data_IF_920912627613
#
_entry.id   IF_920912627613
#
_cell.length_a   1.000
_cell.length_b   1.000
_cell.length_c   1.000
_cell.angle_alpha   90.00
_cell.angle_beta   90.00
_cell.angle_gamma   90.00
#
_symmetry.space_group_name_H-M   'P 1'
#
loop_
_entity.id
_entity.type
_entity.pdbx_description
1 polymer ?
#
# COMPACT_ATOMS: atom_id res chain seq x y z
N UNK A 1 17.79 -5.57 -12.08
CA UNK A 1 19.40 -6.37 -12.31
C UNK A 1 19.29 -7.93 -13.15
N UNK A 2 18.79 -8.81 -12.59
CA UNK A 2 18.96 -9.91 -13.18
C UNK A 2 18.31 -10.16 -14.57
N UNK A 3 17.65 -9.07 -15.16
CA UNK A 3 16.87 -8.39 -16.80
C UNK A 3 18.25 -9.18 -17.73
N UNK A 4 19.36 -8.23 -16.87
CA UNK A 4 20.29 -7.91 -17.86
C UNK A 4 20.85 -9.19 -18.07
N UNK A 5 21.39 -9.87 -17.08
CA UNK A 5 21.97 -11.55 -16.84
C UNK A 5 21.44 -12.17 -17.53
N UNK A 6 20.00 -12.20 -17.14
CA UNK A 6 19.31 -13.30 -18.22
C UNK A 6 18.86 -13.41 -19.62
N UNK A 7 19.00 -11.88 -19.80
CA UNK A 7 19.18 -11.47 -21.35
C UNK A 7 20.28 -11.88 -22.02
N UNK A 8 22.05 -11.84 -21.48
CA UNK A 8 22.93 -12.21 -21.46
C UNK A 8 23.37 -13.86 -21.58
N UNK A 9 22.20 -14.39 -20.62
CA UNK A 9 22.57 -15.59 -20.44
C UNK A 9 21.35 -16.49 -21.93
N UNK A 10 20.27 -15.93 -21.94
CA UNK A 10 19.54 -16.18 -23.20
C UNK A 10 20.08 -17.00 -24.55
N UNK A 11 21.34 -15.53 -24.90
CA UNK A 11 22.30 -15.98 -25.84
C UNK A 11 22.68 -17.14 -26.50
N UNK A 12 23.14 -17.98 -25.34
CA UNK A 12 23.45 -18.88 -24.95
C UNK A 12 22.48 -20.14 -24.66
N UNK A 13 21.97 -19.50 -24.04
CA UNK A 13 20.64 -20.88 -23.11
C UNK A 13 19.21 -20.60 -23.45
N UNK A 14 18.51 -21.06 -24.83
CA UNK A 14 17.44 -19.98 -25.00
C UNK A 14 16.39 -20.37 -23.83
N UNK A 15 16.37 -21.33 -23.33
CA UNK A 15 15.26 -21.36 -21.86
C UNK A 15 15.43 -20.10 -20.79
N UNK A 16 16.49 -19.40 -20.95
CA UNK A 16 16.96 -17.99 -20.21
C UNK A 16 15.67 -16.84 -20.87
N UNK A 17 15.23 -17.15 -22.16
CA UNK A 17 14.75 -15.93 -22.70
C UNK A 17 13.15 -15.62 -22.04
N UNK A 18 12.57 -16.84 -21.07
CA UNK A 18 11.32 -16.64 -20.31
C UNK A 18 11.38 -15.76 -19.62
N UNK A 19 12.28 -15.29 -19.03
CA UNK A 19 12.74 -14.29 -18.10
C UNK A 19 12.61 -12.55 -18.67
N UNK A 20 12.24 -12.83 -19.74
CA UNK A 20 12.02 -11.38 -20.47
C UNK A 20 10.66 -10.81 -20.42
N UNK A 21 9.64 -12.25 -20.13
CA UNK A 21 8.12 -11.65 -20.08
C UNK A 21 7.45 -10.89 -18.35
N UNK A 22 7.11 -10.44 -18.79
CA UNK A 22 6.12 -9.71 -17.24
C UNK A 22 5.73 -10.41 -16.70
N UNK A 23 5.30 -11.01 -16.90
CA UNK A 23 4.68 -12.07 -15.98
C UNK A 23 5.51 -13.42 -15.80
N UNK A 24 6.36 -14.10 -16.27
CA UNK A 24 7.23 -14.45 -15.50
C UNK A 24 8.34 -13.69 -14.09
N UNK A 25 8.45 -12.73 -14.85
CA UNK A 25 9.21 -11.78 -13.61
C UNK A 25 8.16 -11.44 -12.18
N UNK A 26 6.80 -11.48 -12.67
CA UNK A 26 5.70 -10.79 -11.85
C UNK A 26 5.98 -12.16 -10.70
N UNK A 27 5.58 -13.53 -11.13
CA UNK A 27 5.77 -14.56 -10.00
C UNK A 27 6.98 -14.60 -9.38
N UNK A 28 8.34 -14.33 -10.28
CA UNK A 28 10.04 -14.32 -9.61
C UNK A 28 9.28 -13.19 -8.36
N UNK A 29 8.95 -12.07 -8.46
CA UNK A 29 9.11 -11.17 -7.93
C UNK A 29 8.45 -11.47 -6.58
N UNK A 30 6.69 -12.03 -6.38
CA UNK A 30 6.41 -12.84 -5.33
C UNK A 30 7.25 -13.50 -4.54
N UNK A 31 7.01 -14.63 -5.22
CA UNK A 31 8.54 -15.76 -4.73
C UNK A 31 9.42 -15.21 -3.86
N UNK A 32 10.28 -13.96 -4.76
CA UNK A 32 11.48 -13.60 -4.19
C UNK A 32 11.02 -12.87 -3.07
N UNK A 33 9.97 -11.89 -3.19
CA UNK A 33 9.85 -11.01 -1.91
C UNK A 33 8.98 -11.90 -0.39
N UNK A 34 8.51 -13.05 -0.94
CA UNK A 34 8.20 -14.18 0.18
C UNK A 34 8.83 -14.67 0.72
N UNK A 35 10.01 -14.91 0.29
CA UNK A 35 11.22 -15.90 0.21
C UNK A 35 11.75 -15.37 1.56
N UNK A 36 12.30 -13.82 1.22
CA UNK A 36 12.90 -12.60 1.60
C UNK A 36 12.05 -12.86 2.79
N UNK A 37 11.29 -12.04 3.04
CA UNK A 37 9.95 -12.10 4.11
C UNK A 37 10.58 -13.16 5.29
N UNK A 38 10.22 -14.34 4.64
CA UNK A 38 10.47 -15.61 5.76
C UNK A 38 12.16 -15.66 6.30
N UNK A 39 13.18 -15.28 5.67
CA UNK A 39 14.00 -15.50 5.84
C UNK A 39 14.66 -14.25 6.93
N UNK A 40 14.41 -13.30 6.49
CA UNK A 40 14.78 -11.73 7.13
C UNK A 40 13.85 -12.05 8.68
N UNK A 41 12.60 -12.04 8.86
CA UNK A 41 11.71 -11.98 9.59
C UNK A 41 12.17 -12.67 10.93
N UNK A 42 12.25 -13.78 11.08
CA UNK A 42 13.39 -13.71 12.47
C UNK A 42 13.75 -12.88 13.08
N UNK A 43 15.14 -12.80 12.38
CA UNK A 43 15.83 -11.78 12.63
C UNK A 43 15.41 -10.23 13.00
N UNK A 44 14.47 -9.90 11.93
CA UNK A 44 14.12 -8.65 12.29
C UNK A 44 13.42 -8.78 13.64
N UNK A 45 12.40 -9.62 13.60
CA UNK A 45 11.77 -9.55 15.15
C UNK A 45 12.80 -9.71 16.26
N UNK A 46 13.37 -10.42 16.23
CA UNK A 46 14.70 -10.62 17.37
C UNK A 46 15.99 -9.25 17.80
N UNK A 47 15.63 -8.98 16.44
CA UNK A 47 16.27 -7.31 16.52
C UNK A 47 15.40 -6.56 17.19
N UNK A 48 14.21 -5.99 16.92
CA UNK A 48 13.50 -5.12 17.40
C UNK A 48 12.86 -5.62 19.27
N UNK A 49 13.12 -6.99 19.37
CA UNK A 49 13.14 -7.36 20.55
C UNK A 49 14.10 -7.24 21.35
N UNK A 50 15.37 -6.74 20.72
CA UNK A 50 16.53 -6.51 21.24
C UNK A 50 16.49 -4.72 21.63
N UNK A 51 16.21 -4.05 20.99
CA UNK A 51 16.00 -2.45 20.95
C UNK A 51 14.71 -2.51 21.94
N UNK A 52 14.39 -3.36 22.34
CA UNK A 52 13.07 -3.01 23.29
C UNK A 52 12.32 -2.37 22.59
N UNK A 53 12.01 -2.40 21.82
CA UNK A 53 10.97 -1.78 20.45
C UNK A 53 9.65 -2.12 20.88
N UNK A 54 9.13 -2.22 22.54
CA UNK A 54 7.83 -2.29 22.58
C UNK A 54 7.03 -1.51 22.25
N UNK A 55 5.50 -1.63 21.63
CA UNK A 55 4.65 -0.46 21.59
C UNK A 55 4.30 -0.31 23.01
N UNK A 56 4.47 1.13 23.09
CA UNK A 56 3.56 1.59 24.80
C UNK A 56 2.14 1.94 24.31
N UNK A 57 1.28 0.88 25.03
CA UNK A 57 -0.11 0.75 24.55
C UNK A 57 -0.82 1.51 25.33
N UNK A 58 -1.55 2.96 24.62
CA UNK A 58 -2.29 4.07 25.16
C UNK A 58 -3.45 3.07 26.08
N UNK A 59 -3.44 3.80 27.24
CA UNK A 59 -4.33 3.63 28.30
C UNK A 59 -5.37 4.16 28.01
N UNK A 60 -6.12 4.57 26.51
CA UNK A 60 -7.30 4.63 26.62
C UNK A 60 -7.72 3.87 25.95
N UNK A 61 -7.30 3.33 25.20
CA UNK A 61 -7.29 1.93 24.50
C UNK A 61 -8.04 0.88 24.63
N UNK A 62 -9.05 -0.05 24.10
CA UNK A 62 -9.69 -1.08 24.55
C UNK A 62 -8.76 -2.41 25.68
N UNK A 63 -9.38 -3.04 26.43
CA UNK A 63 -8.44 -4.06 27.24
C UNK A 63 -7.52 -4.64 26.74
N UNK A 64 -8.46 -5.41 26.08
CA UNK A 64 -7.65 -6.49 25.53
C UNK A 64 -6.06 -6.16 24.75
N UNK A 65 -5.97 -4.35 24.42
CA UNK A 65 -4.75 -4.27 24.19
C UNK A 65 -3.56 -4.22 25.35
N UNK A 66 -3.83 -4.49 26.25
CA UNK A 66 -2.96 -4.39 27.71
C UNK A 66 -2.16 -5.66 27.46
N UNK A 67 -3.00 -7.31 26.77
CA UNK A 67 -2.32 -8.18 26.43
C UNK A 67 -1.02 -8.56 25.76
N UNK A 68 -1.23 -7.52 24.47
CA UNK A 68 0.04 -7.32 23.09
C UNK A 68 1.12 -6.39 23.88
N UNK A 69 1.14 -5.69 24.90
CA UNK A 69 2.18 -5.06 25.73
C UNK A 69 3.28 -5.88 25.58
N UNK A 70 4.90 -5.23 25.19
CA UNK A 70 5.60 -6.02 24.60
C UNK A 70 5.82 -6.79 23.19
N UNK A 71 4.73 -6.79 22.39
CA UNK A 71 5.22 -7.01 21.11
C UNK A 71 5.94 -5.82 20.49
N UNK A 72 7.10 -6.33 19.28
CA UNK A 72 7.78 -5.20 18.70
C UNK A 72 6.53 -4.33 17.99
N UNK A 73 7.12 -3.43 17.19
CA UNK A 73 7.03 -2.73 16.26
C UNK A 73 7.62 -2.14 14.88
N UNK A 74 7.48 -1.53 14.00
CA UNK A 74 8.44 -1.20 13.41
C UNK A 74 8.53 -2.57 12.46
N UNK A 75 7.64 -3.58 12.15
CA UNK A 75 7.98 -4.77 11.31
C UNK A 75 7.73 -4.13 9.59
N UNK A 76 7.18 -3.36 9.52
CA UNK A 76 7.18 -2.62 8.07
C UNK A 76 8.90 -2.65 7.49
N UNK A 77 9.73 -2.27 8.40
CA UNK A 77 10.90 -2.65 7.80
C UNK A 77 11.44 -3.69 6.79
N UNK A 78 10.71 -5.08 7.57
CA UNK A 78 10.77 -6.06 6.63
C UNK A 78 9.94 -6.16 5.09
N UNK A 79 8.80 -5.67 5.20
CA UNK A 79 8.12 -5.26 3.97
C UNK A 79 8.97 -4.56 3.27
N UNK A 80 9.50 -3.31 3.18
CA UNK A 80 10.38 -2.15 2.77
C UNK A 80 11.40 -3.17 1.71
N UNK A 81 12.35 -3.61 2.70
CA UNK A 81 13.50 -4.61 2.26
C UNK A 81 13.10 -5.70 1.73
N UNK A 82 12.21 -6.54 1.74
CA UNK A 82 11.69 -7.42 0.62
C UNK A 82 10.94 -6.63 -1.00
N UNK A 83 10.48 -6.09 -1.00
CA UNK A 83 9.98 -5.21 -2.09
C UNK A 83 11.28 -4.76 -2.73
N UNK A 84 12.02 -3.84 -1.76
CA UNK A 84 13.22 -3.34 -2.45
C UNK A 84 14.00 -4.80 -3.11
N UNK A 85 14.32 -5.64 -2.36
CA UNK A 85 15.47 -6.60 -2.95
C UNK A 85 14.79 -7.25 -4.41
N UNK A 86 13.32 -7.77 -4.20
CA UNK A 86 12.59 -8.30 -5.32
C UNK A 86 12.47 -7.28 -6.22
N UNK A 87 12.61 -5.61 -6.51
CA UNK A 87 12.43 -4.96 -7.61
C UNK A 87 13.73 -5.20 -8.13
N UNK A 88 14.56 -4.62 -7.64
CA UNK A 88 15.98 -4.86 -7.60
C UNK A 88 16.75 -5.77 -8.63
N UNK A 89 15.76 -7.10 -8.12
CA UNK A 89 16.18 -8.25 -9.23
C UNK A 89 15.48 -8.56 -10.01
N UNK A 90 13.78 -8.12 -10.01
CA UNK A 90 13.34 -8.53 -11.19
C UNK A 90 12.71 -7.51 -12.19
N UNK A 91 12.84 -5.99 -11.47
CA UNK A 91 12.83 -5.06 -12.14
C UNK A 91 13.23 -4.08 -13.15
N UNK A 92 12.67 -3.46 -14.25
CA UNK A 92 13.57 -3.08 -14.86
C UNK A 92 13.88 -1.38 -14.42
N UNK A 93 14.98 -1.12 -13.93
CA UNK A 93 15.29 -0.03 -13.41
C UNK A 93 15.53 1.30 -14.35
N UNK A 94 15.54 0.60 -15.78
CA UNK A 94 15.08 2.31 -16.51
C UNK A 94 13.38 2.88 -16.84
N UNK A 95 13.00 2.22 -16.03
CA UNK A 95 11.59 2.32 -15.92
C UNK A 95 10.94 3.18 -14.95
N UNK A 96 10.66 4.48 -15.47
CA UNK A 96 10.55 5.61 -14.83
C UNK A 96 9.15 5.65 -13.87
N UNK A 97 8.48 4.37 -13.94
CA UNK A 97 7.22 4.65 -13.28
C UNK A 97 7.39 3.95 -12.34
N UNK A 98 8.07 2.34 -12.73
CA UNK A 98 8.82 1.71 -11.39
C UNK A 98 9.54 2.58 -10.47
N UNK A 99 10.65 3.30 -10.84
CA UNK A 99 11.74 3.89 -9.78
C UNK A 99 10.75 4.94 -8.87
N UNK A 100 9.38 5.80 -9.38
CA UNK A 100 8.82 6.75 -8.85
C UNK A 100 7.93 5.94 -7.62
N UNK A 101 7.50 4.89 -7.90
CA UNK A 101 6.67 3.67 -6.82
C UNK A 101 7.41 3.51 -5.67
N UNK A 102 8.84 3.03 -5.77
CA UNK A 102 9.50 2.65 -5.23
C UNK A 102 10.20 3.46 -4.34
N UNK A 103 10.74 4.28 -4.94
CA UNK A 103 11.10 6.00 -4.33
C UNK A 103 10.49 6.34 -3.10
N UNK A 104 8.55 6.56 -4.05
CA UNK A 104 7.76 7.09 -2.84
C UNK A 104 7.49 6.31 -1.55
N UNK A 105 7.46 4.58 -2.04
CA UNK A 105 7.32 4.21 -0.81
C UNK A 105 8.33 4.44 0.20
N UNK A 106 9.80 3.93 -0.16
CA UNK A 106 10.89 4.53 0.53
C UNK A 106 10.70 5.41 1.05
N UNK A 107 10.75 6.83 0.16
CA UNK A 107 10.68 8.17 0.83
C UNK A 107 9.46 7.67 2.44
N UNK A 108 7.76 7.65 2.33
CA UNK A 108 7.18 7.49 3.37
C UNK A 108 7.54 6.53 4.13
N UNK A 109 8.36 5.64 4.22
CA UNK A 109 8.74 4.43 5.26
C UNK A 109 9.78 5.48 5.89
N UNK A 110 10.65 5.88 5.26
CA UNK A 110 11.23 6.75 6.10
C UNK A 110 10.84 7.62 7.15
N UNK A 111 9.93 8.48 6.81
CA UNK A 111 8.74 9.18 7.39
C UNK A 111 8.68 8.44 8.60
N UNK A 112 7.91 6.89 8.50
CA UNK A 112 7.31 6.43 9.33
C UNK A 112 8.54 6.01 10.19
N UNK A 113 9.49 5.21 9.87
CA UNK A 113 10.81 5.12 10.66
C UNK A 113 10.79 6.37 11.57
N UNK A 114 11.34 7.42 10.94
CA UNK A 114 11.88 8.31 11.97
C UNK A 114 10.90 8.77 13.25
N UNK A 115 9.16 8.28 12.70
CA UNK A 115 8.27 8.86 13.56
C UNK A 115 8.04 7.89 14.76
N UNK A 116 8.22 5.99 14.47
CA UNK A 116 8.30 5.04 14.90
C UNK A 116 9.67 5.18 15.90
N UNK A 117 10.71 5.63 15.33
CA UNK A 117 11.95 5.91 15.80
C UNK A 117 11.79 6.88 16.99
N UNK A 118 11.12 7.94 16.97
CA UNK A 118 10.95 8.52 18.37
C UNK A 118 10.53 8.19 19.58
N UNK A 119 9.16 7.53 18.76
CA UNK A 119 8.25 6.56 19.87
C UNK A 119 9.07 6.10 20.58
N UNK A 120 9.88 4.78 20.19
CA UNK A 120 10.16 3.93 20.62
C UNK A 120 11.87 4.55 21.49
N UNK A 121 12.67 5.09 20.63
CA UNK A 121 13.81 5.36 21.12
C UNK A 121 13.98 6.46 22.28
N UNK A 122 13.57 7.69 21.73
CA UNK A 122 13.00 8.64 22.63
C UNK A 122 12.14 8.79 23.92
N UNK A 123 11.17 7.06 23.47
CA UNK A 123 9.96 6.79 24.57
C UNK A 123 9.01 8.33 24.44
N UNK A 124 9.06 9.09 23.75
CA UNK A 124 7.70 10.03 23.41
C UNK A 124 6.81 9.46 22.78
N UNK A 125 5.67 9.63 23.67
CA UNK A 125 4.60 9.14 22.75
C UNK A 125 3.68 9.67 21.60
N UNK A 126 4.07 10.82 21.63
CA UNK A 126 3.47 11.45 20.36
C UNK A 126 4.44 10.97 19.08
N UNK A 127 5.57 10.76 19.38
CA UNK A 127 6.52 11.10 18.11
C UNK A 127 6.70 12.00 17.19
N UNK A 128 6.83 11.87 16.14
CA UNK A 128 7.04 13.39 15.22
C UNK A 128 5.86 14.21 15.01
N UNK A 129 5.87 15.25 15.19
CA UNK A 129 5.14 16.61 15.38
C UNK A 129 3.93 16.00 13.82
N UNK A 130 2.60 16.09 14.30
CA UNK A 130 1.70 15.92 13.64
C UNK A 130 1.82 16.64 12.07
N UNK A 131 2.31 18.07 12.47
CA UNK A 131 2.16 19.15 11.37
C UNK A 131 3.97 18.56 10.34
N UNK A 132 4.86 18.50 11.07
CA UNK A 132 6.28 17.65 10.43
C UNK A 132 5.93 16.82 9.49
N UNK A 133 5.12 15.53 10.13
CA UNK A 133 4.47 14.02 9.39
C UNK A 133 4.11 14.73 8.14
N UNK A 134 3.01 15.86 8.16
CA UNK A 134 2.31 15.91 6.96
C UNK A 134 3.07 16.57 6.12
N UNK A 135 3.89 17.56 6.36
CA UNK A 135 4.96 18.17 5.71
C UNK A 135 5.80 17.37 4.88
N UNK A 136 6.38 16.70 5.69
CA UNK A 136 6.88 16.04 4.56
C UNK A 136 6.39 15.22 3.75
N UNK A 137 5.69 14.07 3.93
CA UNK A 137 4.43 13.31 3.33
C UNK A 137 3.91 14.20 2.09
N UNK A 138 3.55 15.56 2.62
CA UNK A 138 3.11 16.72 1.32
C UNK A 138 4.37 16.96 0.11
N UNK A 139 5.55 16.85 0.58
CA UNK A 139 6.86 17.74 -0.02
C UNK A 139 7.28 16.05 -1.19
N UNK A 140 7.08 14.97 -0.52
CA UNK A 140 7.48 13.22 -1.37
C UNK A 140 6.18 13.11 -2.13
N UNK A 141 4.78 13.52 -1.86
CA UNK A 141 3.74 12.83 -2.39
C UNK A 141 3.78 14.44 -3.62
N UNK A 142 4.15 15.47 -3.52
CA UNK A 142 3.94 16.19 -4.72
C UNK A 142 5.23 15.76 -5.30
N UNK A 143 6.17 15.70 -5.33
CA UNK A 143 7.25 15.12 -6.62
C UNK A 143 7.20 14.07 -7.04
N UNK A 144 6.24 13.16 -6.24
CA UNK A 144 5.81 11.53 -7.09
C UNK A 144 5.13 12.34 -7.67
N UNK A 145 3.73 12.88 -7.46
CA UNK A 145 2.08 13.56 -8.40
C UNK A 145 3.05 14.29 -9.51
N UNK A 146 4.30 14.90 -9.41
CA UNK A 146 4.63 15.98 -10.87
C UNK A 146 5.41 15.29 -11.13
N UNK A 147 6.15 14.07 -11.08
CA UNK A 147 7.24 13.56 -11.77
C UNK A 147 6.13 12.58 -12.37
N UNK A 148 5.39 11.99 -12.26
CA UNK A 148 3.74 11.31 -13.21
C UNK A 148 3.41 12.48 -14.05
N UNK A 149 3.28 13.33 -13.75
CA UNK A 149 2.59 14.49 -14.99
C UNK A 149 4.10 14.65 -15.58
N UNK A 150 4.69 15.04 -15.69
CA UNK A 150 6.26 15.76 -15.86
C UNK A 150 6.84 14.34 -17.21
N UNK A 151 6.43 13.60 -16.73
CA UNK A 151 6.79 11.85 -17.41
C UNK A 151 6.21 11.72 -18.58
N UNK A 152 4.62 11.62 -18.42
CA UNK A 152 3.27 11.55 -18.98
C UNK A 152 3.54 12.05 -20.73
N UNK A 153 3.40 10.44 -21.59
CA UNK A 153 3.89 10.18 -23.02
C UNK A 153 2.67 10.53 -23.48
N UNK A 154 1.21 10.35 -23.03
CA UNK A 154 0.00 10.28 -23.57
C UNK A 154 -1.26 10.68 -22.74
N UNK A 155 -1.96 11.43 -23.45
CA UNK A 155 -3.47 11.88 -23.33
C UNK A 155 -3.68 11.32 -22.08
N UNK A 156 -3.74 10.55 -22.25
CA UNK A 156 -4.72 9.41 -20.80
C UNK A 156 -4.05 9.64 -19.68
N UNK A 157 -2.84 9.69 -19.62
CA UNK A 157 -1.94 10.03 -18.54
C UNK A 157 -2.64 11.26 -17.53
N UNK A 158 -3.09 12.30 -18.28
CA UNK A 158 -4.10 13.33 -17.43
C UNK A 158 -5.11 13.88 -17.40
N UNK A 159 -5.77 12.74 -18.03
CA UNK A 159 -6.92 12.15 -17.69
C UNK A 159 -7.42 11.32 -16.48
N UNK A 160 -8.68 11.43 -15.97
CA UNK A 160 -9.29 11.02 -14.73
C UNK A 160 -10.60 10.04 -15.57
N UNK A 161 -10.34 8.17 -15.35
CA UNK A 161 -11.42 7.64 -15.95
C UNK A 161 -12.35 7.29 -14.87
N UNK A 162 -13.77 7.46 -15.44
CA UNK A 162 -14.94 7.21 -14.56
C UNK A 162 -15.05 5.63 -15.14
N UNK A 163 -14.64 5.13 -14.00
CA UNK A 163 -15.09 3.10 -13.70
C UNK A 163 -16.48 3.08 -14.40
N UNK A 164 -17.34 1.66 -14.73
CA UNK A 164 -17.94 1.70 -15.51
C UNK A 164 -19.09 2.66 -16.82
N UNK A 165 -18.39 3.26 -17.09
CA UNK A 165 -18.57 4.63 -17.90
C UNK A 165 -17.65 4.82 -19.34
N UNK A 166 -18.49 3.73 -20.59
CA UNK A 166 -17.70 3.67 -21.52
C UNK A 166 -17.43 5.10 -21.94
N UNK A 167 -15.65 5.26 -22.94
CA UNK A 167 -15.41 6.45 -23.26
C UNK A 167 -15.54 8.08 -22.43
N UNK A 168 -15.98 7.54 -21.33
CA UNK A 168 -16.25 8.96 -19.88
C UNK A 168 -15.02 8.96 -19.54
N UNK A 169 -14.05 10.05 -20.00
CA UNK A 169 -12.99 10.42 -18.96
C UNK A 169 -13.39 12.18 -19.06
N UNK A 170 -12.47 12.55 -17.50
CA UNK A 170 -12.13 14.03 -17.37
C UNK A 170 -10.85 15.02 -17.63
N UNK A 171 -10.77 15.17 -18.20
CA UNK A 171 -9.57 15.83 -18.85
C UNK A 171 -9.24 16.75 -17.91
N UNK A 172 -8.11 16.39 -17.16
CA UNK A 172 -7.72 17.16 -15.74
C UNK A 172 -6.42 18.42 -16.14
N UNK A 173 -5.79 17.57 -17.20
CA UNK A 173 -4.11 18.66 -17.12
C UNK A 173 -3.29 18.75 -15.77
N UNK A 174 -3.10 19.43 -15.75
CA UNK A 174 -2.20 19.90 -14.32
C UNK A 174 -2.99 19.49 -13.46
N UNK A 175 -4.33 20.16 -13.51
CA UNK A 175 -5.06 19.09 -12.06
C UNK A 175 -4.26 17.71 -11.52
N UNK A 176 -4.31 17.02 -12.65
CA UNK A 176 -3.69 15.49 -12.12
C UNK A 176 -2.47 15.51 -11.06
N UNK A 177 -1.97 17.08 -10.96
CA UNK A 177 -0.48 16.68 -9.89
C UNK A 177 -1.92 16.54 -8.72
N UNK A 178 -2.86 17.92 -8.35
CA UNK A 178 -3.16 18.23 -7.00
C UNK A 178 -4.10 16.46 -6.98
N UNK A 179 -4.89 15.64 -8.16
CA UNK A 179 -5.85 14.80 -7.87
C UNK A 179 -4.84 13.42 -6.96
N UNK A 180 -3.53 13.72 -7.81
CA UNK A 180 -2.06 12.16 -7.40
C UNK A 180 -1.77 12.49 -5.91
N UNK A 181 -1.49 13.97 -5.91
CA UNK A 181 -1.51 14.26 -4.31
C UNK A 181 -2.30 13.86 -3.14
N UNK A 182 -3.74 13.57 -3.49
CA UNK A 182 -4.60 13.59 -2.42
C UNK A 182 -4.32 12.32 -2.07
N UNK A 183 -4.58 11.25 -3.84
CA UNK A 183 -4.95 10.13 -3.84
C UNK A 183 -3.14 9.52 -2.60
N UNK A 184 -2.25 10.06 -3.34
CA UNK A 184 -0.81 9.13 -2.77
C UNK A 184 -1.06 9.80 -1.21
N UNK A 185 -1.18 10.94 -0.49
CA UNK A 185 -0.66 10.97 0.74
C UNK A 185 -2.58 10.52 1.72
N UNK A 186 -3.39 10.80 1.13
CA UNK A 186 -4.38 10.57 1.48
C UNK A 186 -4.64 8.92 1.48
N UNK A 187 -4.27 7.80 0.44
CA UNK A 187 -4.05 6.32 0.87
C UNK A 187 -3.08 5.87 1.74
N UNK A 188 -1.92 6.73 1.96
CA UNK A 188 -0.92 6.34 3.16
C UNK A 188 -1.26 6.45 4.38
N UNK A 189 -2.24 7.69 4.55
CA UNK A 189 -3.16 7.82 6.07
C UNK A 189 -4.14 7.24 6.05
N UNK A 190 -4.96 6.71 5.21
CA UNK A 190 -6.07 5.79 5.36
C UNK A 190 -5.25 4.29 5.72
N UNK A 191 -4.39 4.03 4.60
CA UNK A 191 -3.99 2.79 5.58
C UNK A 191 -3.25 2.65 6.94
N UNK A 192 -2.73 3.56 7.22
CA UNK A 192 -2.04 3.82 8.56
C UNK A 192 -3.35 3.98 9.75
N UNK A 193 -4.36 4.57 9.32
CA UNK A 193 -5.34 4.70 10.32
C UNK A 193 -6.21 3.00 10.60
N UNK A 194 -6.36 2.17 9.29
CA UNK A 194 -6.52 1.04 9.89
C UNK A 194 -5.81 0.02 10.47
N UNK A 195 -4.78 -0.20 10.48
CA UNK A 195 -3.33 -0.48 10.52
C UNK A 195 -3.91 -0.49 12.58
N UNK A 196 -4.71 -0.96 12.88
CA UNK A 196 -5.13 -0.65 14.25
C UNK A 196 -4.73 -2.25 15.23
N UNK A 197 -5.33 -3.17 14.15
CA UNK A 197 -5.80 -4.83 14.39
C UNK A 197 -4.37 -5.66 13.77
N UNK A 198 -3.85 -6.88 14.47
CA UNK A 198 -3.91 -7.81 14.17
C UNK A 198 -3.98 -8.02 12.54
N UNK A 199 -3.00 -8.21 11.38
CA UNK A 199 -3.31 -8.53 9.73
C UNK A 199 -4.10 -7.54 9.49
N UNK A 200 -5.19 -6.42 10.24
CA UNK A 200 -6.28 -6.09 9.61
C UNK A 200 -5.97 -4.75 7.97
N UNK A 201 -4.40 -4.53 8.43
CA UNK A 201 -4.62 -3.34 7.09
C UNK A 201 -3.66 -4.01 6.29
N UNK A 202 -2.94 -5.37 6.28
CA UNK A 202 -1.86 -5.89 5.13
C UNK A 202 -2.72 -6.31 4.16
N UNK A 203 -3.85 -7.63 5.19
CA UNK A 203 -4.60 -8.36 4.10
C UNK A 203 -5.05 -7.74 3.15
N UNK A 204 -6.23 -6.58 3.32
CA UNK A 204 -6.37 -5.58 2.10
C UNK A 204 -5.67 -4.96 1.45
N UNK A 205 -4.08 -4.63 1.80
CA UNK A 205 -3.06 -4.19 1.01
C UNK A 205 -2.84 -4.86 -0.08
N UNK A 206 -2.64 -6.20 0.03
CA UNK A 206 -2.30 -7.52 -0.88
C UNK A 206 -3.42 -7.85 -1.37
N UNK A 207 -4.87 -7.82 -1.36
CA UNK A 207 -5.61 -7.87 -2.28
C UNK A 207 -5.56 -6.63 -3.61
N UNK A 208 -5.67 -5.35 -2.78
CA UNK A 208 -6.04 -4.63 -3.56
C UNK A 208 -4.40 -3.80 -4.58
N UNK A 209 -3.25 -4.55 -3.84
CA UNK A 209 -2.07 -4.26 -4.53
C UNK A 209 -2.39 -5.55 -5.97
N UNK A 210 -2.88 -6.93 -5.20
CA UNK A 210 -2.48 -7.74 -6.92
C UNK A 210 -3.97 -7.58 -7.60
N UNK A 211 -4.89 -6.58 -7.24
CA UNK A 211 -5.51 -6.22 -8.29
C UNK A 211 -5.23 -5.12 -9.08
N UNK A 212 -4.18 -4.16 -8.62
CA UNK A 212 -3.58 -2.79 -9.11
C UNK A 212 -2.50 -3.54 -10.28
N UNK A 213 -2.05 -4.36 -9.89
CA UNK A 213 -1.53 -5.69 -10.42
C UNK A 213 -1.67 -5.63 -12.12
N UNK A 214 -2.99 -6.37 -11.95
CA UNK A 214 -3.60 -6.58 -12.91
C UNK A 214 -3.86 -5.34 -13.44
N UNK A 215 -4.46 -4.32 -13.47
CA UNK A 215 -4.34 -3.41 -13.89
C UNK A 215 -3.02 -2.56 -14.73
N UNK A 216 -2.30 -3.05 -14.15
CA UNK A 216 -0.94 -2.22 -14.28
C UNK A 216 -0.38 -3.14 -15.85
N UNK A 217 -0.36 -4.56 -15.80
CA UNK A 217 -0.52 -5.32 -16.83
C UNK A 217 -1.09 -5.14 -17.78
N UNK A 218 -2.63 -5.14 -17.80
CA UNK A 218 -3.65 -4.56 -19.12
C UNK A 218 -3.70 -3.16 -19.73
N UNK A 219 -3.29 -2.20 -18.81
CA UNK A 219 -2.81 -0.93 -19.52
C UNK A 219 -1.55 -0.54 -20.05
N UNK A 220 -0.72 -1.76 -19.55
CA UNK A 220 0.83 -1.59 -20.40
C UNK A 220 1.09 -2.87 -21.56
N UNK A 221 -0.23 -3.24 -21.95
CA UNK A 221 0.25 -4.17 -23.13
C UNK A 221 -0.75 -4.13 -23.68
N UNK A 222 -0.94 -3.52 -25.28
CA UNK A 222 -1.33 -2.97 -26.41
C UNK A 222 -2.68 -3.93 -26.34
N UNK A 223 -2.66 -5.32 -26.71
CA UNK A 223 -3.77 -6.20 -27.06
C UNK A 223 -4.91 -6.00 -25.97
N UNK A 224 -4.26 -6.09 -24.79
CA UNK A 224 -4.91 -5.89 -23.67
C UNK A 224 -5.95 -4.92 -23.87
N UNK A 225 -5.17 -3.75 -23.88
CA UNK A 225 -5.60 -2.77 -23.64
C UNK A 225 -6.91 -2.20 -24.85
N UNK A 226 -6.86 -2.62 -25.79
CA UNK A 226 -7.34 -2.41 -26.79
C UNK A 226 -8.66 -3.30 -26.92
N UNK A 227 -8.67 -4.61 -26.07
CA UNK A 227 -9.72 -5.91 -26.08
C UNK A 227 -10.27 -5.41 -24.58
N UNK A 228 -9.64 -4.57 -23.95
CA UNK A 228 -10.42 -3.92 -22.58
C UNK A 228 -11.54 -2.73 -22.51
N UNK A 229 -11.14 -2.30 -23.98
CA UNK A 229 -11.22 -0.54 -23.97
C UNK A 229 -10.50 0.42 -23.05
N UNK A 230 -9.25 0.20 -22.21
CA UNK A 230 -8.98 0.64 -21.36
C UNK A 230 -8.07 1.60 -22.04
N UNK A 231 -7.50 2.51 -21.54
CA UNK A 231 -5.86 3.69 -22.42
C UNK A 231 -5.09 2.59 -22.11
N UNK A 232 -4.29 2.79 -23.39
CA UNK A 232 -3.19 2.24 -23.17
C UNK A 232 -1.89 3.28 -22.60
N UNK A 233 -1.46 2.48 -21.51
CA UNK A 233 -0.05 3.54 -20.87
C UNK A 233 1.19 2.93 -21.10
N UNK A 234 2.12 3.26 -22.04
CA UNK A 234 3.33 2.36 -22.35
C UNK A 234 4.56 2.56 -21.32
N UNK A 235 4.67 1.53 -21.03
CA UNK A 235 5.97 1.19 -19.71
C UNK A 235 4.74 0.78 -18.10
N UNK A 236 4.09 0.79 -18.28
CA UNK A 236 3.38 0.68 -16.55
C UNK A 236 3.05 -0.81 -16.22
N UNK A 237 3.07 -1.06 -17.17
CA UNK A 237 3.30 -3.13 -17.21
C UNK A 237 4.04 -3.64 -16.37
N UNK A 238 5.13 -2.27 -15.84
CA UNK A 238 6.23 -2.70 -15.28
C UNK A 238 5.84 -3.07 -13.63
N UNK A 239 5.02 -1.84 -13.34
CA UNK A 239 4.32 -2.22 -12.09
C UNK A 239 3.62 -3.14 -11.56
N UNK A 240 3.41 -4.02 -12.20
CA UNK A 240 2.61 -5.49 -12.19
C UNK A 240 4.26 -6.28 -11.41
N UNK A 241 5.40 -5.73 -11.29
CA UNK A 241 6.20 -6.58 -10.74
C UNK A 241 6.61 -6.16 -9.64
N UNK A 242 6.33 -4.77 -9.60
CA UNK A 242 6.67 -3.91 -7.96
C UNK A 242 4.51 -4.53 -6.87
N UNK A 243 3.73 -4.22 -7.87
CA UNK A 243 2.51 -4.79 -6.99
C UNK A 243 2.56 -6.49 -6.56
N UNK A 244 3.13 -7.06 -7.69
CA UNK A 244 3.85 -8.46 -7.02
C UNK A 244 4.55 -8.75 -5.80
N UNK A 245 5.69 -7.98 -6.09
CA UNK A 245 6.57 -7.90 -4.64
C UNK A 245 5.82 -7.29 -3.39
N UNK A 246 5.26 -6.13 -3.59
CA UNK A 246 4.33 -5.91 -2.18
C UNK A 246 3.17 -7.17 -2.18
N UNK A 247 2.78 -7.40 -2.23
CA UNK A 247 1.88 -8.74 -2.09
C UNK A 247 2.64 -9.98 -1.99
N UNK A 248 3.62 -10.14 -2.45
CA UNK A 248 4.34 -11.33 -1.55
C UNK A 248 5.23 -10.81 -0.56
N UNK A 249 5.46 -9.42 -0.42
CA UNK A 249 6.04 -8.72 0.96
C UNK A 249 5.00 -9.01 2.16
N UNK A 250 4.00 -8.50 2.14
CA UNK A 250 3.03 -8.24 2.69
C UNK A 250 2.30 -9.46 3.21
N UNK A 251 2.28 -10.87 2.28
CA UNK A 251 2.00 -12.43 2.93
C UNK A 251 3.04 -13.00 3.52
N UNK A 252 4.35 -12.65 3.36
CA UNK A 252 5.48 -12.72 4.36
C UNK A 252 5.56 -12.38 5.68
N UNK A 253 4.85 -10.89 5.56
CA UNK A 253 4.84 -9.85 6.78
C UNK A 253 3.46 -10.48 7.39
N UNK A 254 2.49 -10.95 6.91
CA UNK A 254 1.31 -11.21 7.41
C UNK A 254 1.27 -12.74 8.10
N UNK A 255 2.29 -13.52 7.57
CA UNK A 255 2.89 -14.88 8.79
C UNK A 255 2.95 -14.69 9.86
N UNK A 256 3.19 -13.54 10.28
CA UNK A 256 4.19 -13.00 11.39
C UNK A 256 3.14 -11.99 12.61
N UNK A 257 2.21 -11.43 11.51
CA UNK A 257 1.47 -10.36 11.84
C UNK A 257 -0.13 -10.99 11.74
N UNK A 258 -0.49 -12.06 11.98
CA UNK A 258 -1.61 -12.58 11.75
C UNK A 258 -2.06 -12.67 13.17
N UNK A 259 -3.07 -12.53 13.86
CA UNK A 259 -3.14 -12.68 15.53
C UNK A 259 -3.11 -14.20 15.98
N UNK A 260 -2.48 -14.00 16.71
CA UNK A 260 -2.04 -12.87 17.75
C UNK A 260 -0.93 -12.78 17.75
N UNK A 261 -0.48 -11.60 17.13
CA UNK A 261 0.70 -10.76 16.57
C UNK A 261 2.10 -10.86 16.79
N UNK A 262 2.83 -11.33 16.44
CA UNK A 262 4.58 -11.36 17.05
C UNK A 262 5.81 -10.23 16.68
N UNK A 263 4.43 -9.56 15.68
CA UNK A 263 5.11 -8.19 15.26
C UNK A 263 4.36 -7.03 14.52
N UNK A 264 4.20 -5.97 14.97
CA UNK A 264 3.34 -4.89 14.36
C UNK A 264 4.04 -4.12 12.97
N UNK A 265 3.05 -3.64 12.52
CA UNK A 265 3.37 -3.40 11.22
C UNK A 265 4.24 -1.76 11.68
N UNK A 266 3.66 -1.27 12.45
CA UNK A 266 4.63 0.28 12.57
C UNK A 266 4.16 1.67 11.58
N UNK A 267 3.99 2.76 11.68
CA UNK A 267 4.20 4.26 10.61
C UNK A 267 5.22 3.13 9.58
N UNK A 268 6.37 3.12 9.80
CA UNK A 268 7.00 2.65 8.95
C UNK A 268 6.63 1.93 7.70
N UNK A 269 5.95 0.71 8.01
CA UNK A 269 5.12 -0.01 6.88
C UNK A 269 4.00 0.39 6.41
N UNK A 270 2.91 0.91 7.25
CA UNK A 270 1.56 1.36 7.02
C UNK A 270 1.52 2.69 5.95
N UNK A 271 2.64 3.24 6.10
CA UNK A 271 2.68 4.99 5.15
C UNK A 271 2.97 4.51 4.17
N UNK A 272 4.65 3.51 4.01
CA UNK A 272 5.15 3.22 2.84
C UNK A 272 3.90 2.34 2.01
N UNK A 273 3.45 1.39 2.31
CA UNK A 273 2.63 0.31 1.60
C UNK A 273 1.42 1.61 1.06
N UNK A 274 0.74 2.16 2.24
CA UNK A 274 -0.44 3.13 1.28
C UNK A 274 -0.46 4.53 0.54
N UNK A 275 1.05 5.02 0.73
CA UNK A 275 1.45 5.91 -0.09
C UNK A 275 2.14 4.85 -1.32
N UNK A 276 2.43 3.65 -1.82
CA UNK A 276 2.38 2.72 -3.11
C UNK A 276 1.67 2.57 -3.56
N UNK A 277 0.61 2.15 -2.70
CA UNK A 277 -0.67 1.65 -3.60
C UNK A 277 -1.29 3.20 -4.49
N UNK A 278 -1.07 4.34 -3.58
CA UNK A 278 -2.02 5.51 -3.97
C UNK A 278 -1.07 5.94 -5.29
N UNK A 279 0.39 5.69 -5.45
CA UNK A 279 1.13 6.02 -6.96
C UNK A 279 0.80 4.99 -7.83
N UNK A 280 0.90 3.63 -7.60
CA UNK A 280 0.36 2.86 -7.99
C UNK A 280 -1.08 3.22 -9.21
N UNK A 281 -2.29 3.04 -8.52
CA UNK A 281 -3.35 3.78 -8.51
C UNK A 281 -3.25 4.83 -9.58
N UNK A 282 -2.78 5.93 -9.32
CA UNK A 282 -2.23 7.25 -10.27
C UNK A 282 -1.58 6.82 -11.27
N UNK A 283 -0.92 6.08 -11.39
CA UNK A 283 0.35 5.90 -12.54
C UNK A 283 -0.63 5.31 -13.68
N UNK A 284 -1.47 4.05 -13.20
CA UNK A 284 -2.40 3.24 -13.92
C UNK A 284 -3.83 3.86 -14.03
N UNK A 285 -3.99 5.43 -13.79
CA UNK A 285 -5.32 6.14 -13.91
C UNK A 285 -6.37 5.45 -13.40
N UNK A 286 -6.33 4.21 -12.53
CA UNK A 286 -7.39 3.80 -11.54
C UNK A 286 -7.62 4.39 -10.53
N UNK A 287 -7.57 5.67 -10.01
CA UNK A 287 -8.03 6.11 -8.79
C UNK A 287 -9.35 6.44 -8.12
N UNK A 288 -10.30 6.37 -9.21
CA UNK A 288 -11.74 6.14 -8.38
C UNK A 288 -11.68 4.51 -8.37
N UNK A 289 -11.45 3.92 -8.67
CA UNK A 289 -11.12 2.65 -8.75
C UNK A 289 -10.17 1.94 -7.52
N UNK A 290 -9.28 2.53 -7.14
CA UNK A 290 -9.00 2.61 -5.70
C UNK A 290 -9.58 2.97 -4.55
N UNK A 291 -10.13 3.94 -4.67
CA UNK A 291 -11.28 4.00 -4.29
C UNK A 291 -12.59 3.31 -3.40
N UNK A 292 -12.80 2.30 -4.64
CA UNK A 292 -13.55 1.18 -4.56
C UNK A 292 -13.16 0.36 -3.87
N UNK A 293 -12.20 -0.30 -4.10
CA UNK A 293 -11.19 -1.60 -4.03
C UNK A 293 -10.92 -1.17 -2.68
N UNK A 294 -10.16 -0.21 -2.26
CA UNK A 294 -9.66 0.39 -0.92
C UNK A 294 -10.51 0.77 0.30
N UNK A 295 -12.08 0.30 -0.04
CA UNK A 295 -13.34 0.78 0.59
C UNK A 295 -13.02 0.81 2.41
N UNK A 296 -12.27 -0.32 2.63
CA UNK A 296 -12.53 -0.36 3.40
C UNK A 296 -11.34 0.68 4.10
N UNK A 297 -10.08 0.58 3.81
CA UNK A 297 -9.48 2.47 4.15
C UNK A 297 -9.89 3.41 4.12
N UNK A 298 -11.39 3.76 3.41
CA UNK A 298 -11.52 4.50 3.13
C UNK A 298 -13.17 5.03 4.65
N UNK A 299 -13.42 3.95 4.20
CA UNK A 299 -14.55 3.65 5.59
C UNK A 299 -14.07 4.27 6.77
N UNK A 300 -12.58 3.13 7.33
CA UNK A 300 -11.67 3.73 7.96
C UNK A 300 -12.07 5.27 8.38
N UNK A 301 -11.05 5.97 7.51
CA UNK A 301 -10.82 6.92 7.52
C UNK A 301 -11.76 8.01 7.98
N UNK A 302 -13.01 7.80 7.13
CA UNK A 302 -14.17 8.72 6.61
C UNK A 302 -14.65 8.33 8.42
N UNK A 303 -14.85 7.89 9.06
CA UNK A 303 -15.49 7.32 10.52
C UNK A 303 -14.55 8.23 11.46
N UNK A 304 -12.96 8.48 10.51
CA UNK A 304 -12.63 9.40 12.22
C UNK A 304 -12.52 10.63 11.84
N UNK A 305 -12.90 10.97 10.58
CA UNK A 305 -13.11 12.55 9.34
C UNK A 305 -14.82 12.79 10.91
N UNK A 306 -15.44 11.87 10.50
CA UNK A 306 -16.94 11.99 11.24
C UNK A 306 -17.19 12.35 12.21
N UNK A 307 -16.36 11.41 13.27
CA UNK A 307 -15.98 11.42 14.85
C UNK A 307 -15.55 12.60 15.50
N UNK A 308 -14.50 12.97 14.83
CA UNK A 308 -13.60 14.65 15.24
C UNK A 308 -14.49 15.89 14.68
N UNK A 309 -15.26 15.48 13.23
CA UNK A 309 -16.29 16.68 13.35
C UNK A 309 -17.41 16.61 13.84
N UNK A 310 -17.93 15.68 14.42
CA UNK A 310 -18.76 15.59 15.29
C UNK A 310 -18.76 16.26 16.72
N UNK A 311 -17.24 15.70 17.17
CA UNK A 311 -16.82 16.02 18.77
C UNK A 311 -16.65 17.47 18.65
N UNK A 312 -16.30 18.04 17.24
CA UNK A 312 -15.96 19.96 17.30
C UNK A 312 -17.29 20.24 17.04
N UNK A 313 -17.76 19.95 16.54
CA UNK A 313 -18.86 20.69 15.83
C UNK A 313 -20.27 20.58 16.93
N UNK A 314 -20.53 19.51 17.85
CA UNK A 314 -21.65 19.01 18.77
C UNK A 314 -21.25 19.03 20.06
N UNK A 315 -20.28 19.81 20.43
CA UNK A 315 -19.88 20.02 21.93
C UNK A 315 -19.69 18.48 22.31
N UNK A 316 -18.67 17.79 22.00
CA UNK A 316 -18.57 16.61 22.48
C UNK A 316 -19.18 14.88 22.06
N UNK A 317 -19.93 15.49 21.53
CA UNK A 317 -20.99 14.21 20.66
C UNK A 317 -20.44 13.72 20.02
N UNK A 318 -20.36 11.92 20.49
CA UNK A 318 -19.62 11.13 19.48
C UNK A 318 -20.35 10.57 18.57
N UNK A 319 -20.48 10.23 17.34
CA UNK A 319 -21.13 9.43 16.45
C UNK A 319 -21.05 7.89 16.45
N UNK A 320 -19.55 7.30 16.67
CA UNK A 320 -19.57 5.94 16.56
C UNK A 320 -19.29 5.96 18.42
N UNK A 321 -19.08 4.80 18.64
CA UNK A 321 -18.44 4.35 20.28
C UNK A 321 -16.99 5.08 20.45
N UNK A 322 -16.10 4.52 19.12
CA UNK A 322 -14.61 4.88 19.49
C UNK A 322 -14.58 4.99 17.68
N UNK A 323 -13.23 5.57 17.43
CA UNK A 323 -13.20 5.54 15.74
C UNK A 323 -11.42 5.49 15.96
N UNK A 324 -11.13 4.77 15.27
CA UNK A 324 -11.78 4.37 13.72
C UNK A 324 -12.52 3.31 13.70
N UNK A 325 -13.25 2.70 12.67
CA UNK A 325 -14.55 1.28 12.46
C UNK A 325 -14.55 0.27 13.28
N UNK A 326 -13.05 -0.44 13.27
CA UNK A 326 -12.41 -1.61 13.90
C UNK A 326 -13.00 -1.26 15.47
N UNK A 327 -12.52 -0.53 16.03
CA UNK A 327 -12.64 -0.37 17.59
C UNK A 327 -14.03 -0.07 18.02
N UNK A 328 -14.51 0.40 17.01
CA UNK A 328 -16.48 0.87 17.12
C UNK A 328 -17.07 -0.76 17.52
N UNK A 329 -16.50 -1.71 16.53
CA UNK A 329 -17.21 -3.02 16.66
C UNK A 329 -16.03 -3.91 17.74
N UNK A 330 -15.52 -3.63 17.96
CA UNK A 330 -14.93 -4.34 19.45
C UNK A 330 -15.50 -3.73 20.85
N UNK A 331 -15.91 -2.31 20.75
CA UNK A 331 -16.49 -1.81 21.61
C UNK A 331 -18.05 -2.81 21.82
N UNK A 332 -18.70 -2.55 20.73
CA UNK A 332 -20.07 -3.80 20.41
C UNK A 332 -19.59 -5.12 21.15
N UNK A 333 -18.58 -5.36 21.14
CA UNK A 333 -18.27 -6.87 21.46
C UNK A 333 -17.93 -8.11 20.37
N UNK A 334 -17.07 -7.37 19.66
CA UNK A 334 -17.00 -8.06 18.48
C UNK A 334 -15.21 -8.79 18.70
N UNK A 335 -14.86 -10.11 18.66
CA UNK A 335 -13.95 -10.57 19.06
C UNK A 335 -13.14 -10.53 17.88
N UNK A 336 -11.43 -9.86 17.71
CA UNK A 336 -10.97 -9.35 17.09
C UNK A 336 -10.91 -10.18 15.90
N UNK A 337 -10.71 -11.05 16.03
CA UNK A 337 -10.27 -12.24 14.77
C UNK A 337 -11.29 -12.02 14.10
N UNK A 338 -13.02 -12.00 14.46
CA UNK A 338 -13.92 -11.52 13.89
C UNK A 338 -14.12 -9.94 12.44
N UNK A 339 -13.69 -8.75 13.38
CA UNK A 339 -13.53 -7.74 12.89
C UNK A 339 -12.70 -7.82 11.66
N UNK A 340 -11.37 -8.63 12.28
CA UNK A 340 -9.96 -8.77 10.97
C UNK A 340 -11.03 -9.51 9.63
N UNK A 341 -11.12 -10.80 9.99
CA UNK A 341 -11.92 -11.91 8.51
C UNK A 341 -13.19 -10.97 8.09
N UNK A 342 -13.96 -10.15 8.51
CA UNK A 342 -14.96 -9.74 8.04
C UNK A 342 -14.27 -8.70 7.02
N UNK A 343 -13.37 -7.60 7.70
CA UNK A 343 -13.10 -6.54 6.41
C UNK A 343 -11.95 -7.11 5.54
N UNK A 344 -11.46 -8.43 5.57
CA UNK A 344 -10.98 -8.84 5.24
C UNK A 344 -12.01 -9.57 3.86
N UNK A 345 -12.96 -10.10 4.34
CA UNK A 345 -14.21 -10.61 3.07
C UNK A 345 -15.02 -9.10 2.12
N UNK A 346 -14.62 -8.41 3.29
CA UNK A 346 -15.74 -6.80 2.39
C UNK A 346 -14.20 -6.60 1.06
N UNK A 347 -13.38 -6.62 1.66
CA UNK A 347 -12.45 -5.92 0.74
C UNK A 347 -11.90 -6.84 -0.55
N UNK A 348 -12.46 -8.52 -0.01
CA UNK A 348 -12.44 -9.38 -1.85
C UNK A 348 -13.91 -9.17 -2.64
N UNK A 349 -14.84 -8.65 -1.58
CA UNK A 349 -15.92 -8.36 -2.64
C UNK A 349 -15.34 -6.89 -3.34
N UNK A 350 -14.91 -5.71 -2.70
CA UNK A 350 -14.93 -4.32 -3.43
C UNK A 350 -13.54 -4.56 -4.49
N UNK A 351 -12.84 -5.37 -4.09
CA UNK A 351 -11.69 -6.03 -4.95
C UNK A 351 -12.60 -6.36 -6.57
N UNK A 352 -13.36 -7.26 -6.13
CA UNK A 352 -13.95 -7.97 -7.36
C UNK A 352 -14.57 -7.26 -7.46
N UNK A 353 -15.50 -6.21 -7.08
CA UNK A 353 -16.17 -5.30 -7.70
C UNK A 353 -15.46 -4.27 -8.87
N UNK A 354 -14.26 -3.64 -8.19
CA UNK A 354 -13.10 -2.96 -8.78
C UNK A 354 -12.71 -3.49 -9.96
N UNK A 355 -11.89 -4.59 -10.46
CA UNK A 355 -11.66 -6.08 -11.34
C UNK A 355 -12.94 -5.77 -12.24
N UNK A 356 -13.79 -5.70 -11.78
CA UNK A 356 -15.08 -5.70 -13.17
C UNK A 356 -15.13 -4.90 -13.86
N UNK A 357 -14.87 -3.39 -13.47
CA UNK A 357 -14.69 -2.07 -14.27
C UNK A 357 -14.23 -2.63 -15.04
N UNK A 358 -13.00 -3.62 -15.40
CA UNK A 358 -12.15 -3.95 -16.39
C UNK A 358 -12.67 -3.98 -17.79
N UNK A 359 -14.19 -4.65 -17.74
CA UNK A 359 -14.70 -5.06 -18.88
C UNK A 359 -16.49 -4.56 -18.92
N UNK A 360 -16.77 -4.20 -17.50
CA UNK A 360 -18.19 -3.68 -17.72
C UNK A 360 -18.01 -2.00 -17.73
N UNK A 361 -17.87 -1.70 -19.44
CA UNK A 361 -18.38 -0.19 -19.44
C UNK A 361 -19.00 -0.31 -20.61
#
# INVERSE_FOLDING_TARGET
MLIYLTDYLAQFISGFGVFNYITMRTIMSVLTALIISFIIGPRVIRWLVRLKVGQSVRLDGPESHLVKSGTPTMGGVMILFSVSIAVLLWGNLSNHYLLIATLTMLGFGIIGFLDDYQKVVYKDPNGMRSRTKFFWQSVIGLVAAYSLYALAKVPAETQLLIPYMKDTFIYLGAWTVVLAYFVIVGTSNAVNLTDGLDGLAIMPTVMVSSALGVFAYMSGHLYFSDYLQIPYIPGVGELAIFCAALAGAGLGFLWFNAHPAQVFMGDVGSLAIGAALGVVAVAVRQELVLFIMGGIFVAETLSVILQVGSYRLRNGKRIFLMAPLHHHFEQKGWHESQVIVRFWIITIILVLIGLASLKIR
#
